data_IF_821385334384
#
_entry.id   IF_821385334384
#
_cell.length_a   1.000
_cell.length_b   1.000
_cell.length_c   1.000
_cell.angle_alpha   90.00
_cell.angle_beta   90.00
_cell.angle_gamma   90.00
#
_symmetry.space_group_name_H-M   'P 1'
#
loop_
_entity.id
_entity.type
_entity.pdbx_description
1 polymer ?
#
# COMPACT_ATOMS: atom_id res chain seq x y z
N UNK A 1 11.80 -6.92 26.41
CA UNK A 1 10.37 -7.45 26.53
C UNK A 1 9.46 -6.46 25.65
N UNK A 2 9.71 -5.30 24.93
CA UNK A 2 9.04 -4.76 23.66
C UNK A 2 9.54 -5.13 22.53
N UNK A 3 10.82 -5.89 22.54
CA UNK A 3 10.93 -6.33 21.35
C UNK A 3 9.76 -7.51 20.10
N UNK A 4 9.30 -8.60 21.30
CA UNK A 4 8.84 -9.76 20.86
C UNK A 4 7.33 -9.74 20.36
N UNK A 5 6.87 -8.44 20.99
CA UNK A 5 5.52 -8.02 20.86
C UNK A 5 5.24 -7.12 19.92
N UNK A 6 6.40 -6.07 19.76
CA UNK A 6 6.34 -5.48 18.52
C UNK A 6 6.49 -6.61 17.11
N UNK A 7 7.47 -7.48 16.89
CA UNK A 7 7.71 -8.17 16.12
C UNK A 7 6.27 -8.86 15.70
N UNK A 8 5.13 -9.21 16.28
CA UNK A 8 4.16 -10.20 16.38
C UNK A 8 3.02 -9.06 15.63
N UNK A 9 3.01 -8.14 16.13
CA UNK A 9 2.03 -7.34 15.87
C UNK A 9 2.33 -6.27 14.31
N UNK A 10 3.90 -6.04 14.09
CA UNK A 10 4.29 -5.94 12.49
C UNK A 10 4.34 -7.29 11.69
N UNK A 11 4.43 -8.21 11.89
CA UNK A 11 3.88 -9.50 11.10
C UNK A 11 2.63 -9.31 10.49
N UNK A 12 1.41 -9.32 11.83
CA UNK A 12 0.26 -9.62 11.48
C UNK A 12 -0.33 -8.02 10.89
N UNK A 13 -0.41 -7.09 10.88
CA UNK A 13 -0.12 -5.86 9.77
C UNK A 13 0.28 -6.13 8.73
N UNK A 14 1.63 -6.56 8.58
CA UNK A 14 2.02 -7.07 7.28
C UNK A 14 0.86 -8.00 6.56
N UNK A 15 0.29 -8.89 7.24
CA UNK A 15 -0.50 -9.71 6.73
C UNK A 15 -1.41 -9.21 6.17
N UNK A 16 -2.40 -8.50 6.91
CA UNK A 16 -4.01 -7.74 6.53
C UNK A 16 -3.57 -6.88 5.41
N UNK A 17 -2.19 -6.11 4.77
CA UNK A 17 -2.67 -5.32 3.57
C UNK A 17 -2.21 -6.40 1.94
N UNK A 18 -1.00 -7.77 2.55
CA UNK A 18 -0.68 -8.26 1.95
C UNK A 18 -1.14 -9.57 1.60
N UNK A 19 -2.08 -10.28 2.03
CA UNK A 19 -3.52 -10.92 1.71
C UNK A 19 -4.25 -10.26 0.56
N UNK A 20 -4.85 -9.18 0.53
CA UNK A 20 -5.70 -8.64 -0.60
C UNK A 20 -4.96 -9.49 -1.74
N UNK A 21 -3.87 -8.55 -2.29
CA UNK A 21 -3.61 -8.75 -3.52
C UNK A 21 -2.71 -10.31 -3.77
N UNK A 22 -2.15 -10.69 -2.88
CA UNK A 22 -1.87 -12.31 -2.56
C UNK A 22 -2.98 -13.66 -3.29
N UNK A 23 -4.16 -13.43 -2.72
CA UNK A 23 -5.34 -14.32 -3.45
C UNK A 23 -5.70 -13.44 -4.27
N UNK A 24 -5.28 -12.84 -5.20
CA UNK A 24 -5.73 -12.31 -6.70
C UNK A 24 -4.52 -12.93 -7.61
N UNK A 25 -3.49 -13.29 -6.87
CA UNK A 25 -2.04 -13.90 -7.61
C UNK A 25 -1.45 -12.29 -8.33
N UNK A 26 -1.14 -11.04 -7.38
CA UNK A 26 -0.69 -10.09 -8.17
C UNK A 26 0.61 -10.28 -7.30
N UNK A 27 0.89 -10.60 -6.11
CA UNK A 27 2.11 -10.33 -5.25
C UNK A 27 2.04 -11.81 -4.05
N UNK A 28 3.65 -11.63 -3.98
CA UNK A 28 3.92 -12.91 -2.62
C UNK A 28 4.15 -14.13 -3.03
N UNK A 29 4.01 -15.30 -2.55
CA UNK A 29 3.96 -16.80 -2.67
C UNK A 29 2.63 -17.11 -2.83
N UNK A 30 2.75 -18.29 -3.18
CA UNK A 30 1.10 -18.78 -3.96
C UNK A 30 0.76 -19.67 -3.06
N UNK A 31 1.12 -19.79 -1.44
CA UNK A 31 0.35 -20.15 -0.59
C UNK A 31 -0.41 -19.08 0.53
N UNK A 32 -1.34 -18.45 -0.46
CA UNK A 32 -2.32 -17.50 -0.21
C UNK A 32 -3.31 -17.95 0.90
N UNK A 33 -3.86 -19.16 1.00
CA UNK A 33 -4.36 -19.68 1.95
C UNK A 33 -3.58 -19.78 3.52
N UNK A 34 -2.26 -20.16 3.31
CA UNK A 34 -1.46 -19.99 4.76
C UNK A 34 -1.66 -18.50 5.19
N UNK A 35 -1.28 -17.76 4.32
CA UNK A 35 -1.01 -16.18 4.72
C UNK A 35 -2.83 -15.80 5.30
N UNK A 36 -3.20 -15.84 4.72
CA UNK A 36 -4.75 -15.74 5.51
C UNK A 36 -5.05 -16.49 6.76
N UNK A 37 -4.68 -17.81 6.89
CA UNK A 37 -4.64 -18.59 8.30
C UNK A 37 -3.99 -17.93 9.12
N UNK A 38 -3.07 -17.30 9.18
CA UNK A 38 -1.90 -17.09 9.98
C UNK A 38 -2.70 -15.57 10.35
N UNK A 39 -3.26 -14.62 9.48
CA UNK A 39 -3.97 -13.32 9.69
C UNK A 39 -5.14 -13.74 10.63
N UNK A 40 -6.17 -14.63 10.71
CA UNK A 40 -7.34 -15.02 10.55
C UNK A 40 -7.32 -15.94 12.28
N UNK A 41 -5.86 -16.42 12.38
CA UNK A 41 -5.75 -17.18 13.93
C UNK A 41 -4.97 -16.23 15.10
N UNK A 42 -4.86 -14.83 14.17
CA UNK A 42 -3.80 -13.61 15.23
C UNK A 42 -2.37 -14.28 15.90
N UNK A 43 -1.99 -15.80 14.98
CA UNK A 43 -1.00 -16.51 14.79
C UNK A 43 0.45 -15.56 14.17
N UNK A 44 1.81 -15.91 14.90
CA UNK A 44 2.82 -15.57 14.62
C UNK A 44 3.69 -16.73 14.66
N UNK A 45 4.94 -17.23 13.72
CA UNK A 45 6.38 -18.01 13.94
C UNK A 45 6.90 -17.26 12.48
N UNK A 46 7.87 -18.55 12.63
CA UNK A 46 8.93 -18.13 11.54
C UNK A 46 7.93 -18.57 10.14
N UNK A 47 7.40 -19.49 9.68
CA UNK A 47 6.31 -19.54 8.67
C UNK A 47 5.99 -17.84 8.15
N UNK A 48 5.41 -17.50 8.80
CA UNK A 48 4.83 -16.03 8.50
C UNK A 48 5.78 -15.07 8.02
N UNK A 49 7.13 -15.27 8.32
CA UNK A 49 7.65 -14.15 8.24
C UNK A 49 8.87 -14.60 7.39
N UNK A 50 8.64 -15.92 6.79
CA UNK A 50 9.40 -16.26 5.54
C UNK A 50 8.12 -16.05 4.17
N UNK A 51 6.78 -16.09 4.83
CA UNK A 51 6.01 -15.60 3.72
C UNK A 51 6.03 -14.21 3.57
N UNK A 52 6.61 -13.29 4.49
CA UNK A 52 6.68 -12.22 4.08
C UNK A 52 7.89 -11.50 3.08
N UNK A 53 8.56 -12.60 3.27
CA UNK A 53 10.18 -12.53 2.37
C UNK A 53 9.89 -12.71 0.90
N UNK A 54 8.46 -13.35 0.42
CA UNK A 54 8.23 -13.64 -0.86
C UNK A 54 7.64 -12.35 -1.56
N UNK A 55 7.50 -11.62 -0.60
CA UNK A 55 6.63 -9.75 -1.07
C UNK A 55 7.68 -9.11 -1.85
N UNK A 56 8.17 -9.62 -2.93
CA UNK A 56 9.77 -9.14 -3.11
C UNK A 56 9.39 -7.75 -3.89
N UNK A 57 8.01 -7.16 -3.92
CA UNK A 57 7.59 -5.50 -4.06
C UNK A 57 7.71 -4.62 -2.58
N UNK A 58 7.45 -5.62 -1.74
CA UNK A 58 7.21 -4.81 -0.45
C UNK A 58 8.36 -4.67 0.60
N UNK A 59 8.80 -6.49 0.42
CA UNK A 59 9.81 -6.65 1.56
C UNK A 59 11.26 -5.92 1.65
N UNK A 60 11.57 -5.53 -0.01
CA UNK A 60 12.88 -4.45 -0.07
C UNK A 60 12.64 -2.97 0.45
N UNK A 61 11.66 -2.35 0.43
CA UNK A 61 10.95 -0.98 0.83
C UNK A 61 10.84 -0.95 2.67
N UNK A 62 10.48 -2.13 3.58
CA UNK A 62 10.89 -2.54 4.83
C UNK A 62 12.29 -2.71 4.81
N UNK A 63 13.14 -3.35 4.40
CA UNK A 63 14.17 -3.36 5.00
C UNK A 63 14.92 -1.62 4.71
N UNK A 64 14.87 -1.35 3.72
CA UNK A 64 15.10 0.39 3.56
C UNK A 64 14.67 0.99 4.56
N UNK A 65 13.16 1.14 5.04
CA UNK A 65 12.86 2.14 5.87
C UNK A 65 13.65 1.81 7.64
N UNK A 66 13.36 0.15 7.91
CA UNK A 66 13.95 -0.21 8.79
C UNK A 66 15.94 -0.08 9.07
N UNK A 67 16.74 0.21 8.00
CA UNK A 67 17.74 0.12 7.87
C UNK A 67 18.09 1.59 8.41
N UNK A 68 17.12 2.66 7.66
CA UNK A 68 17.37 4.24 7.55
C UNK A 68 17.15 4.71 8.72
N UNK A 69 15.86 3.99 9.43
CA UNK A 69 15.76 4.61 11.00
C UNK A 69 16.30 3.58 12.17
N UNK A 70 17.63 2.68 11.71
CA UNK A 70 18.62 1.57 12.89
C UNK A 70 17.63 0.79 13.75
N UNK A 71 16.44 0.32 12.55
CA UNK A 71 16.01 -0.74 13.52
C UNK A 71 16.20 -2.55 12.24
N UNK A 72 16.68 -3.32 13.19
CA UNK A 72 17.15 -4.32 12.94
C UNK A 72 15.69 -5.25 11.82
N UNK A 73 14.88 -5.68 12.88
CA UNK A 73 13.94 -5.98 11.89
C UNK A 73 12.71 -5.19 10.67
N UNK A 74 12.87 -5.61 9.28
CA UNK A 74 12.12 -4.98 8.42
C UNK A 74 10.49 -5.06 9.34
N UNK A 75 9.91 -6.16 9.86
CA UNK A 75 8.99 -6.12 10.07
C UNK A 75 8.31 -5.40 11.58
N UNK A 76 9.30 -5.07 11.99
CA UNK A 76 8.55 -3.74 13.10
C UNK A 76 7.37 -3.30 12.75
N UNK A 77 6.40 -2.86 13.97
CA UNK A 77 5.09 -2.70 13.71
C UNK A 77 5.28 -1.08 12.78
N UNK A 78 6.51 -0.53 13.39
CA UNK A 78 6.47 0.73 12.83
C UNK A 78 7.15 1.29 11.48
N UNK A 79 8.01 0.20 10.92
CA UNK A 79 8.08 0.15 10.08
C UNK A 79 7.36 -0.14 8.94
N UNK A 80 6.26 -1.45 9.58
CA UNK A 80 5.35 -1.79 8.63
C UNK A 80 3.86 -1.05 8.25
N UNK A 81 4.04 -0.26 9.35
CA UNK A 81 2.94 0.90 9.45
C UNK A 81 3.45 2.32 8.34
N UNK A 82 4.50 2.59 8.81
CA UNK A 82 5.77 3.61 7.56
C UNK A 82 5.49 3.11 5.83
N UNK A 83 5.13 1.91 5.70
CA UNK A 83 5.45 1.64 4.62
C UNK A 83 3.75 1.30 3.63
N UNK A 84 2.83 0.85 4.82
CA UNK A 84 1.25 0.99 4.63
C UNK A 84 0.66 1.96 4.35
N UNK A 85 1.21 2.96 5.45
CA UNK A 85 -0.03 3.88 5.77
C UNK A 85 0.81 5.15 5.73
N UNK A 86 1.94 5.42 6.08
CA UNK A 86 2.87 6.56 6.67
C UNK A 86 3.14 6.97 7.91
N UNK A 87 4.21 7.11 8.52
CA UNK A 87 4.50 7.65 9.63
C UNK A 87 5.56 8.63 9.48
N UNK A 88 6.34 9.10 10.73
CA UNK A 88 7.51 10.08 10.65
C UNK A 88 8.71 8.96 10.48
N UNK A 89 8.61 7.98 10.61
CA UNK A 89 9.91 7.08 10.01
C UNK A 89 10.07 7.15 8.50
N UNK A 90 9.16 7.49 7.58
CA UNK A 90 9.62 7.57 6.12
C UNK A 90 10.33 9.11 5.81
N UNK A 91 9.98 10.14 6.93
CA UNK A 91 10.79 11.09 6.80
C UNK A 91 11.85 11.26 6.99
N UNK A 92 12.92 9.86 7.62
CA UNK A 92 14.62 9.61 7.94
C UNK A 92 14.60 8.78 7.16
N UNK A 93 14.08 8.75 5.95
CA UNK A 93 14.77 7.99 5.08
C UNK A 93 15.44 8.95 3.53
N UNK A 94 16.72 9.03 3.56
CA UNK A 94 17.37 10.09 3.00
C UNK A 94 17.32 10.14 1.32
N UNK A 95 16.87 11.18 0.98
CA UNK A 95 16.64 11.29 -0.63
C UNK A 95 17.53 10.10 -1.86
N UNK A 96 19.05 10.31 -1.30
CA UNK A 96 20.44 9.47 -1.44
C UNK A 96 19.71 7.95 -1.26
N UNK A 97 19.80 7.61 0.09
CA UNK A 97 19.50 6.08 0.35
C UNK A 97 18.10 5.65 -0.68
N UNK A 98 17.20 6.54 -0.74
CA UNK A 98 15.82 6.16 -1.68
C UNK A 98 16.46 6.27 -3.08
N UNK A 99 16.98 6.95 -4.27
CA UNK A 99 17.62 7.38 -4.88
C UNK A 99 18.02 5.82 -5.45
N UNK A 100 19.48 5.11 -4.27
CA UNK A 100 20.06 3.83 -4.46
C UNK A 100 19.83 2.85 -4.90
N UNK A 101 18.15 2.86 -3.85
CA UNK A 101 17.59 1.81 -3.92
C UNK A 101 16.58 1.89 -4.93
N UNK A 102 16.16 2.79 -5.27
CA UNK A 102 15.39 3.00 -7.08
C UNK A 102 16.31 2.45 -8.04
N UNK A 103 17.61 2.79 -8.19
CA UNK A 103 18.70 3.05 -9.03
C UNK A 103 19.01 0.87 -8.55
N UNK A 104 18.91 0.36 -7.47
CA UNK A 104 19.10 -1.06 -7.74
C UNK A 104 17.62 -1.79 -8.27
N UNK A 105 16.84 -1.40 -8.15
CA UNK A 105 15.40 -2.12 -8.20
C UNK A 105 14.96 -1.88 -9.85
N UNK A 106 14.91 -0.75 -9.80
CA UNK A 106 14.04 -0.15 -11.03
C UNK A 106 14.92 0.19 -12.19
N UNK A 107 15.67 0.84 -12.35
CA UNK A 107 16.51 1.22 -13.20
C UNK A 107 16.78 0.59 -14.79
N UNK A 108 16.92 -0.39 -14.38
CA UNK A 108 17.00 -1.68 -16.04
C UNK A 108 15.31 -1.84 -16.24
N UNK A 109 14.53 -1.93 -15.81
CA UNK A 109 13.27 -2.14 -15.88
C UNK A 109 12.27 -1.06 -16.07
N UNK A 110 13.32 0.19 -16.17
CA UNK A 110 12.19 1.41 -16.99
C UNK A 110 13.01 2.32 -17.42
N UNK A 111 11.89 3.04 -18.59
CA UNK A 111 12.62 3.61 -19.33
C UNK A 111 13.61 4.70 -18.65
N UNK A 112 14.64 4.86 -19.80
CA UNK A 112 15.25 5.98 -19.30
C UNK A 112 15.14 7.59 -18.76
N UNK A 113 14.20 8.53 -19.85
CA UNK A 113 13.43 9.43 -19.46
C UNK A 113 12.48 9.55 -18.16
N UNK A 114 11.70 8.18 -17.99
CA UNK A 114 10.92 7.40 -16.77
C UNK A 114 11.71 7.61 -15.62
N UNK A 115 13.01 6.92 -15.21
CA UNK A 115 13.63 6.86 -14.31
C UNK A 115 14.18 8.62 -14.12
N UNK A 116 15.06 9.53 -14.64
CA UNK A 116 15.17 10.45 -15.06
C UNK A 116 14.20 11.56 -13.70
N UNK A 117 12.84 11.33 -14.28
CA UNK A 117 11.53 11.81 -13.67
C UNK A 117 11.34 11.27 -12.08
N UNK A 118 11.78 10.01 -12.13
CA UNK A 118 11.45 9.63 -10.60
C UNK A 118 12.56 10.47 -9.87
N UNK A 119 14.15 10.21 -10.18
CA UNK A 119 14.81 10.72 -9.20
C UNK A 119 14.34 12.47 -8.84
N UNK A 120 14.05 13.03 -10.12
CA UNK A 120 13.84 14.30 -9.67
C UNK A 120 12.45 14.16 -8.61
N UNK A 121 11.71 13.63 -8.27
CA UNK A 121 10.38 13.24 -7.29
C UNK A 121 10.94 13.24 -5.95
N UNK A 122 12.24 12.37 -5.55
CA UNK A 122 12.72 12.80 -4.36
C UNK A 122 13.12 13.44 -4.08
N UNK A 123 13.30 14.91 -3.98
CA UNK A 123 13.40 16.29 -3.33
C UNK A 123 12.21 17.23 -3.88
N UNK A 124 10.93 16.60 -4.46
CA UNK A 124 9.52 16.72 -4.13
C UNK A 124 8.83 15.90 -2.92
N UNK A 125 9.12 15.48 -2.63
CA UNK A 125 8.47 14.27 -1.60
C UNK A 125 8.09 12.78 -2.10
N UNK A 126 9.12 12.19 -2.63
CA UNK A 126 8.60 10.84 -2.64
C UNK A 126 9.35 10.17 -1.70
N UNK A 127 8.78 8.89 -1.20
CA UNK A 127 8.95 8.34 -0.22
C UNK A 127 8.74 6.84 -0.06
N UNK A 128 9.05 5.96 0.77
CA UNK A 128 9.23 4.22 0.20
C UNK A 128 8.20 4.25 0.83
N UNK A 129 6.98 4.62 0.35
CA UNK A 129 5.60 4.36 0.85
C UNK A 129 4.54 3.74 -0.46
N UNK A 130 3.83 2.35 -0.12
CA UNK A 130 2.97 1.86 -1.00
C UNK A 130 2.24 2.81 -2.04
N UNK A 131 1.54 3.61 -1.60
CA UNK A 131 1.37 4.80 -2.89
C UNK A 131 2.33 5.35 -3.45
N UNK A 132 3.42 5.47 -3.23
CA UNK A 132 4.25 5.83 -4.48
C UNK A 132 4.91 5.01 -5.09
N UNK A 133 5.03 3.48 -4.42
CA UNK A 133 5.06 2.07 -5.31
C UNK A 133 4.15 2.23 -6.47
N UNK A 134 2.94 2.34 -6.23
CA UNK A 134 1.96 2.36 -7.06
C UNK A 134 1.79 3.37 -7.74
N UNK A 135 1.60 5.12 -7.52
CA UNK A 135 1.85 5.93 -8.20
C UNK A 135 2.85 6.29 -9.03
N UNK A 136 4.32 5.73 -8.73
CA UNK A 136 5.55 6.28 -9.28
C UNK A 136 6.17 5.46 -10.07
N UNK A 137 5.80 4.01 -9.71
CA UNK A 137 6.70 2.79 -9.75
C UNK A 137 6.22 2.11 -10.88
N UNK A 138 4.93 1.77 -10.47
CA UNK A 138 4.14 0.64 -11.27
C UNK A 138 3.36 1.44 -12.60
N UNK A 139 2.96 2.61 -12.31
CA UNK A 139 2.28 3.48 -12.94
C UNK A 139 3.70 4.03 -13.99
N UNK A 140 4.85 3.97 -13.81
CA UNK A 140 5.94 4.53 -14.84
C UNK A 140 6.29 2.88 -15.68
N UNK A 141 6.00 1.94 -14.92
CA UNK A 141 6.43 0.76 -15.94
C UNK A 141 5.47 0.47 -17.01
N UNK A 142 4.20 1.01 -16.83
CA UNK A 142 3.17 0.75 -17.88
C UNK A 142 3.55 1.19 -19.17
N UNK A 143 3.32 0.97 -20.16
CA UNK A 143 4.55 1.64 -21.55
C UNK A 143 3.58 2.40 -21.97
N UNK A 144 2.52 2.62 -22.46
CA UNK A 144 1.08 3.77 -22.59
C UNK A 144 0.31 3.83 -21.99
N UNK A 145 -0.14 4.77 -21.40
CA UNK A 145 -1.64 5.33 -20.96
C UNK A 145 -2.30 6.08 -22.05
N UNK A 146 -1.84 6.66 -23.20
CA UNK A 146 -2.53 6.87 -24.56
C UNK A 146 -2.83 5.35 -25.15
N UNK A 147 -4.31 5.27 -25.14
CA UNK A 147 -4.44 3.86 -25.80
C UNK A 147 -5.92 3.84 -25.44
N UNK A 148 -6.74 2.65 -25.86
CA UNK A 148 -8.56 2.74 -26.23
C UNK A 148 -8.49 2.73 -24.94
N UNK A 149 -9.97 3.00 -24.45
CA UNK A 149 -10.23 2.81 -23.36
C UNK A 149 -10.51 1.95 -22.27
N UNK A 150 -10.67 0.84 -23.03
CA UNK A 150 -10.74 -0.27 -22.34
C UNK A 150 -9.21 -0.82 -21.28
N UNK A 151 -8.12 -0.45 -21.78
CA UNK A 151 -6.85 -0.59 -21.53
C UNK A 151 -6.90 0.45 -20.28
N UNK A 152 -7.16 1.96 -20.61
CA UNK A 152 -7.33 2.77 -19.28
C UNK A 152 -7.90 2.79 -18.39
N UNK A 153 -9.23 2.25 -18.44
CA UNK A 153 -10.06 1.45 -17.62
C UNK A 153 -9.56 0.55 -16.42
N UNK A 154 -8.79 -0.38 -17.52
CA UNK A 154 -7.83 -1.66 -16.61
C UNK A 154 -6.57 -1.16 -15.72
N UNK A 155 -6.34 -0.01 -16.24
CA UNK A 155 -5.02 0.72 -15.33
C UNK A 155 -5.63 1.51 -14.62
N UNK A 156 -6.93 2.03 -14.48
CA UNK A 156 -7.48 3.05 -13.29
C UNK A 156 -7.81 1.98 -12.67
N UNK A 157 -8.41 0.55 -12.62
CA UNK A 157 -9.02 -0.14 -11.56
C UNK A 157 -7.70 -1.02 -10.82
N UNK A 158 -6.69 -1.07 -11.49
CA UNK A 158 -6.16 -1.55 -10.87
C UNK A 158 -4.86 -0.30 -9.92
N UNK A 159 -5.08 0.80 -10.52
CA UNK A 159 -4.32 1.74 -9.31
C UNK A 159 -5.03 1.83 -8.20
N UNK A 160 -6.38 2.12 -8.66
CA UNK A 160 -7.48 2.04 -7.61
C UNK A 160 -7.37 1.19 -6.50
N UNK A 161 -7.72 -0.09 -6.69
CA UNK A 161 -7.55 -1.09 -6.25
C UNK A 161 -6.39 -1.75 -5.89
N UNK A 162 -4.98 -1.15 -6.06
CA UNK A 162 -4.03 -1.36 -5.20
C UNK A 162 -3.57 -0.41 -4.26
N UNK A 163 -3.82 1.13 -4.65
CA UNK A 163 -3.57 2.06 -3.28
C UNK A 163 -3.95 1.58 -2.85
N UNK A 164 -3.47 1.89 -1.34
CA UNK A 164 -3.88 2.11 -0.04
C UNK A 164 -4.89 3.41 0.05
N UNK A 165 -6.08 3.10 0.18
CA UNK A 165 -7.08 4.16 0.28
C UNK A 165 -7.75 3.73 1.96
N UNK A 166 -8.69 4.61 1.95
CA UNK A 166 -9.16 5.11 2.96
C UNK A 166 -11.06 5.11 2.78
N UNK A 167 -11.63 4.88 3.73
CA UNK A 167 -13.49 4.92 3.59
C UNK A 167 -13.73 4.91 5.16
N UNK A 168 -15.45 6.02 5.39
CA UNK A 168 -15.46 5.83 6.45
C UNK A 168 -16.99 4.60 6.56
N UNK A 169 -16.71 3.09 7.43
CA UNK A 169 -17.85 2.34 7.55
C UNK A 169 -19.40 3.43 7.62
N UNK A 170 -19.99 2.98 6.41
CA UNK A 170 -21.87 3.23 6.62
C UNK A 170 -22.23 1.62 7.35
N UNK A 171 -22.22 0.70 7.26
CA UNK A 171 -23.07 -0.64 7.91
C UNK A 171 -22.00 -1.71 8.10
N UNK A 172 -22.42 -2.72 9.10
CA UNK A 172 -21.69 -4.18 8.88
C UNK A 172 -22.60 -5.02 8.85
N UNK A 173 -22.41 -5.56 7.11
CA UNK A 173 -23.35 -7.13 6.76
C UNK A 173 -22.87 -8.09 6.76
N UNK A 174 -22.57 -9.05 8.18
CA UNK A 174 -21.89 -10.42 7.78
C UNK A 174 -20.30 -10.20 8.06
N UNK A 175 -20.01 -10.33 6.81
CA UNK A 175 -18.24 -10.45 6.52
C UNK A 175 -18.08 -9.15 5.85
N UNK A 176 -18.62 -8.38 5.76
CA UNK A 176 -18.51 -7.38 4.54
C UNK A 176 -18.69 -6.00 5.17
N UNK A 177 -18.07 -4.91 4.74
CA UNK A 177 -18.77 -3.41 5.37
C UNK A 177 -19.08 -2.62 3.83
N UNK A 178 -19.80 -1.75 4.31
CA UNK A 178 -20.55 -1.01 3.34
C UNK A 178 -19.67 0.33 3.74
N UNK A 179 -18.74 1.34 2.84
CA UNK A 179 -17.82 2.28 3.41
C UNK A 179 -18.00 3.09 2.17
N UNK A 180 -18.06 4.22 2.89
CA UNK A 180 -18.11 5.49 1.74
C UNK A 180 -16.74 5.75 1.53
N UNK A 181 -16.13 5.95 0.42
CA UNK A 181 -14.82 5.29 -0.40
C UNK A 181 -14.33 6.49 -1.53
N UNK A 182 -13.65 7.47 -0.96
CA UNK A 182 -13.40 8.36 -2.11
C UNK A 182 -11.95 7.56 -3.23
N UNK A 183 -12.36 7.01 -4.65
CA UNK A 183 -11.70 6.64 -5.57
C UNK A 183 -10.86 7.77 -6.00
N UNK A 184 -9.75 7.29 -6.67
CA UNK A 184 -9.05 7.72 -7.80
C UNK A 184 -9.11 7.55 -8.88
N UNK A 185 -9.43 8.83 -9.61
CA UNK A 185 -9.72 8.39 -11.08
C UNK A 185 -8.70 9.63 -12.20
N UNK A 186 -9.25 9.57 -13.29
CA UNK A 186 -8.46 10.41 -14.34
C UNK A 186 -9.75 11.46 -14.51
N UNK A 187 -9.30 13.30 -14.91
CA UNK A 187 -9.66 14.03 -15.32
C UNK A 187 -8.83 14.98 -15.82
N UNK A 188 -9.64 15.48 -16.60
CA UNK A 188 -8.57 16.65 -17.36
C UNK A 188 -6.98 16.34 -17.53
N UNK A 189 -6.86 15.07 -17.90
CA UNK A 189 -5.33 14.60 -18.31
C UNK A 189 -4.72 14.44 -16.86
N UNK A 190 -5.50 14.39 -15.69
CA UNK A 190 -4.92 14.69 -14.21
C UNK A 190 -5.91 13.25 -13.40
N UNK A 191 -4.60 12.41 -12.43
CA UNK A 191 -5.06 11.35 -11.41
C UNK A 191 -5.51 12.41 -10.38
N UNK A 192 -6.44 12.39 -10.23
CA UNK A 192 -7.21 12.79 -8.71
C UNK A 192 -7.96 12.29 -7.79
N UNK A 193 -8.58 12.55 -6.98
CA UNK A 193 -8.99 11.54 -5.91
C UNK A 193 -10.69 12.43 -5.40
N UNK A 194 -11.91 11.51 -6.24
CA UNK A 194 -13.48 11.77 -6.71
C UNK A 194 -13.14 11.63 -5.18
N UNK A 195 -15.38 12.42 -5.48
CA UNK A 195 -15.88 12.29 -3.75
C UNK A 195 -16.25 10.61 -3.59
N UNK A 196 -16.01 10.93 -2.59
CA UNK A 196 -16.62 9.55 -1.54
C UNK A 196 -17.56 8.54 -2.42
N UNK A 197 -17.74 7.24 -2.44
CA UNK A 197 -18.65 6.59 -3.03
C UNK A 197 -19.01 5.53 -2.17
N UNK A 198 -20.34 4.50 -1.77
CA UNK A 198 -20.70 3.37 -1.01
C UNK A 198 -19.78 2.52 -2.21
N UNK A 199 -19.06 1.76 -1.36
CA UNK A 199 -18.10 0.49 -1.95
C UNK A 199 -18.86 -0.48 -0.87
N UNK A 200 -18.54 -1.44 -1.22
CA UNK A 200 -18.26 -2.96 -0.32
C UNK A 200 -16.71 -3.69 -0.52
N UNK A 201 -16.90 -3.29 0.61
CA UNK A 201 -15.19 -4.39 1.41
C UNK A 201 -15.52 -5.82 1.95
N UNK A 202 -14.56 -6.85 1.67
CA UNK A 202 -14.32 -7.94 2.59
C UNK A 202 -13.62 -7.51 4.03
N UNK A 203 -14.14 -7.82 4.59
CA UNK A 203 -13.33 -7.62 6.23
C UNK A 203 -13.17 -8.95 6.94
N UNK A 204 -13.54 -10.22 6.73
CA UNK A 204 -13.11 -11.36 7.03
C UNK A 204 -13.96 -12.59 6.13
N UNK A 205 -13.00 -13.86 5.75
CA UNK A 205 -13.61 -14.75 5.28
C UNK A 205 -14.34 -15.27 5.72
N UNK A 206 -15.92 -16.40 5.12
CA UNK A 206 -17.25 -16.36 6.11
C UNK A 206 -17.17 -17.52 7.45
N UNK A 207 -15.11 -17.89 7.10
CA UNK A 207 -15.25 -19.62 8.68
C UNK A 207 -14.85 -18.70 9.57
N UNK A 208 -14.54 -17.20 9.85
CA UNK A 208 -13.81 -17.16 11.09
C UNK A 208 -13.97 -15.92 11.68
N UNK A 209 -13.34 -15.65 13.52
CA UNK A 209 -13.53 -14.76 14.23
C UNK A 209 -13.28 -13.64 13.32
N UNK A 210 -13.81 -12.87 14.53
CA UNK A 210 -13.42 -11.40 14.35
C UNK A 210 -12.11 -10.92 13.98
N UNK A 211 -11.62 -10.17 12.76
CA UNK A 211 -10.42 -9.91 12.84
C UNK A 211 -9.82 -8.77 13.95
N UNK A 212 -10.46 -7.96 13.97
CA UNK A 212 -10.70 -6.84 14.91
C UNK A 212 -12.44 -5.90 15.08
N UNK A 213 -12.31 -5.57 16.07
CA UNK A 213 -13.76 -4.88 16.35
C UNK A 213 -14.01 -3.43 15.33
N UNK A 214 -15.48 -3.59 14.56
CA UNK A 214 -15.27 -2.57 13.54
C UNK A 214 -16.76 -1.74 13.67
N UNK A 215 -16.97 -0.79 13.74
CA UNK A 215 -18.40 -0.22 13.98
C UNK A 215 -18.90 1.16 12.89
N UNK A 216 -20.43 0.97 12.49
CA UNK A 216 -20.64 2.04 11.92
C UNK A 216 -20.05 3.61 12.31
N UNK A 217 -19.12 4.56 11.35
CA UNK A 217 -18.78 5.77 11.40
C UNK A 217 -17.20 5.67 11.80
N UNK A 218 -16.78 4.30 12.11
CA UNK A 218 -14.84 4.41 12.24
C UNK A 218 -14.61 4.51 10.50
N UNK A 219 -13.40 4.94 10.53
CA UNK A 219 -12.57 4.90 9.47
C UNK A 219 -11.81 3.43 9.39
N UNK A 220 -11.35 3.40 7.70
CA UNK A 220 -10.79 2.14 7.64
C UNK A 220 -9.69 2.01 6.52
N UNK A 221 -8.63 1.46 6.91
CA UNK A 221 -7.67 1.58 5.01
C UNK A 221 -8.33 0.49 4.22
N UNK A 222 -8.35 0.07 3.04
CA UNK A 222 -8.35 -0.03 2.11
C UNK A 222 -7.30 -0.95 1.09
N UNK A 223 -7.20 -2.03 0.68
CA UNK A 223 -6.14 -2.16 -0.33
C UNK A 223 -6.97 -3.74 -1.07
N UNK A 224 -7.69 -3.22 -2.21
CA UNK A 224 -7.87 -4.90 -2.91
C UNK A 224 -9.09 -5.20 -2.91
N UNK A 225 -10.07 -3.93 -1.91
CA UNK A 225 -11.62 -4.37 -1.66
C UNK A 225 -11.79 -4.97 -0.35
N UNK A 226 -11.01 -4.95 0.18
CA UNK A 226 -10.45 -5.50 1.91
C UNK A 226 -10.13 -4.55 2.96
N UNK A 227 -10.92 -4.92 3.75
CA UNK A 227 -10.62 -3.41 4.89
C UNK A 227 -9.58 -4.43 6.09
N UNK A 228 -8.44 -3.47 5.59
CA UNK A 228 -6.98 -4.21 6.53
C UNK A 228 -6.94 -3.38 7.79
N UNK A 229 -7.51 -1.98 8.47
CA UNK A 229 -7.17 -2.14 10.05
C UNK A 229 -8.10 -0.82 9.70
N UNK A 230 -8.35 -0.43 11.04
CA UNK A 230 -8.90 0.53 11.77
C UNK A 230 -8.25 1.82 11.46
N UNK A 231 -8.02 2.96 10.83
CA UNK A 231 -7.13 4.16 11.02
C UNK A 231 -7.53 5.36 12.35
N UNK A 232 -6.64 5.46 12.85
CA UNK A 232 -7.04 6.64 13.83
C UNK A 232 -7.00 7.93 13.32
N UNK A 233 -7.18 8.60 13.63
CA UNK A 233 -6.78 10.19 13.03
C UNK A 233 -5.47 10.88 12.41
N UNK A 234 -4.51 10.96 13.45
CA UNK A 234 -3.35 10.79 12.86
C UNK A 234 -2.75 9.88 11.84
N UNK A 235 -3.27 8.44 11.67
CA UNK A 235 -2.87 8.06 10.38
C UNK A 235 -3.50 8.33 9.51
N UNK A 236 -4.92 8.57 9.14
CA UNK A 236 -5.86 9.17 8.32
C UNK A 236 -5.46 10.29 7.54
N UNK A 237 -4.84 11.32 8.77
CA UNK A 237 -4.26 12.40 8.24
C UNK A 237 -2.77 12.21 7.27
N UNK A 238 -1.82 11.40 7.43
CA UNK A 238 -0.86 10.79 7.02
C UNK A 238 -1.31 10.31 5.74
N UNK A 239 -2.10 9.65 5.83
CA UNK A 239 -2.21 8.34 4.44
C UNK A 239 -2.80 9.63 3.38
N UNK A 240 -3.70 10.49 3.96
CA UNK A 240 -4.22 11.18 2.94
C UNK A 240 -3.15 12.45 2.49
N UNK A 241 -2.59 12.90 3.31
CA UNK A 241 -1.06 13.99 2.91
C UNK A 241 -0.42 13.15 1.94
N UNK A 242 0.04 12.22 2.27
CA UNK A 242 1.17 11.24 1.28
C UNK A 242 0.30 10.85 -0.06
N UNK A 243 -0.89 10.61 -0.17
CA UNK A 243 -1.43 9.70 -1.65
C UNK A 243 -1.26 11.42 -2.77
N UNK A 244 -1.87 12.61 -1.28
CA UNK A 244 -1.94 13.84 -2.06
C UNK A 244 -0.69 14.17 -2.94
N UNK A 245 0.82 13.97 -2.47
CA UNK A 245 1.87 14.46 -2.55
C UNK A 245 1.91 13.02 -3.84
N UNK A 246 1.38 11.86 -4.09
CA UNK A 246 2.29 10.97 -4.63
C UNK A 246 1.07 11.06 -6.00
N UNK A 247 0.21 11.82 -5.96
CA UNK A 247 -1.17 12.17 -7.09
C UNK A 247 -0.02 13.03 -7.83
N UNK A 248 0.25 14.23 -6.77
CA UNK A 248 1.25 15.46 -7.73
C UNK A 248 2.64 15.04 -8.35
N UNK A 249 3.14 13.84 -7.92
CA UNK A 249 4.52 13.32 -8.90
C UNK A 249 3.76 13.03 -9.46
N UNK A 250 2.95 11.94 -9.91
CA UNK A 250 2.56 11.15 -10.80
C UNK A 250 1.92 12.02 -11.65
N UNK A 251 1.21 13.25 -11.88
CA UNK A 251 0.51 14.00 -12.62
C UNK A 251 1.81 14.68 -13.44
N UNK A 252 2.87 15.03 -12.87
CA UNK A 252 3.90 15.29 -13.70
C UNK A 252 4.15 14.28 -14.53
N UNK A 253 3.72 13.36 -15.08
CA UNK A 253 3.98 12.75 -16.22
C UNK A 253 3.00 13.22 -17.47
N UNK A 254 2.22 13.44 -17.29
CA UNK A 254 1.30 13.83 -18.40
C UNK A 254 1.70 15.28 -18.66
N UNK A 255 2.56 15.69 -18.40
CA UNK A 255 2.91 16.67 -19.08
C UNK A 255 4.46 16.80 -19.93
N UNK A 256 4.92 15.58 -20.04
CA UNK A 256 6.10 14.99 -20.35
C UNK A 256 5.17 13.91 -21.93
N UNK A 257 4.43 13.39 -21.49
CA UNK A 257 3.58 12.26 -22.51
C UNK A 257 2.95 13.41 -23.07
#
# INVERSE_FOLDING_TARGET
MQTVESDTQGLLRFSRYAFPPNRLGYCGGEDHAGLYQYMAAQKVDGGLRDMAKNFEGAYPYLRLIAHSVGIEDPLDERVVEAYWLGNAWLDRVSPYDFYRFLEQYYKKVMAPTRFDMLKDSLTKGARPHHNFHVFGIFLYLQKSLTGSAPRMERVLGMVDGCRISWGQVITVIGNQLIVNRPPVMIKDDQWVIGKPVPVRVDWKLDHDGRLWEVHAGDVVSIHWGWASERLRAPQLARLITDTRTFLKLANQRFLCE
#
